data_IF_918292675102
#
_entry.id   IF_918292675102
#
_cell.length_a   1.000
_cell.length_b   1.000
_cell.length_c   1.000
_cell.angle_alpha   90.00
_cell.angle_beta   90.00
_cell.angle_gamma   90.00
#
_symmetry.space_group_name_H-M   'P 1'
#
loop_
_entity.id
_entity.type
_entity.pdbx_description
1 polymer ?
#
# COMPACT_ATOMS: atom_id res chain seq x y z
N UNK A 1 -32.29 24.84 17.16
CA UNK A 1 -30.52 23.54 17.02
C UNK A 1 -30.15 23.76 16.24
N UNK A 2 -28.61 24.32 16.69
CA UNK A 2 -27.70 24.13 15.24
C UNK A 2 -27.29 22.45 15.05
N UNK A 3 -25.93 22.29 14.09
CA UNK A 3 -26.02 21.54 13.14
C UNK A 3 -25.50 19.95 14.16
N UNK A 4 -24.58 20.60 15.15
CA UNK A 4 -23.97 19.40 16.09
C UNK A 4 -24.87 18.98 16.95
N UNK A 5 -25.95 19.61 17.33
CA UNK A 5 -27.22 19.51 18.57
C UNK A 5 -28.20 18.51 17.58
N UNK A 6 -28.07 18.83 16.26
CA UNK A 6 -29.05 17.58 15.65
C UNK A 6 -28.74 16.58 15.41
N UNK A 7 -27.15 16.21 15.07
CA UNK A 7 -25.78 15.28 15.15
C UNK A 7 -26.24 14.55 16.41
N UNK A 8 -25.93 15.43 17.72
CA UNK A 8 -26.02 14.44 18.70
C UNK A 8 -27.55 14.21 19.16
N UNK A 9 -28.61 14.29 18.82
CA UNK A 9 -30.01 14.21 18.93
C UNK A 9 -30.37 12.75 18.49
N UNK A 10 -29.69 12.64 16.53
CA UNK A 10 -29.98 11.74 16.35
C UNK A 10 -29.02 10.87 16.63
N UNK A 11 -27.85 11.02 17.27
CA UNK A 11 -27.47 9.93 17.89
C UNK A 11 -27.79 9.13 19.15
N UNK A 12 -27.88 9.96 19.97
CA UNK A 12 -28.73 9.08 21.13
C UNK A 12 -29.83 8.28 20.69
N UNK A 13 -30.82 9.14 19.63
CA UNK A 13 -31.79 8.22 19.30
C UNK A 13 -31.72 6.78 18.91
N UNK A 14 -30.95 6.99 18.20
CA UNK A 14 -30.05 5.19 17.22
C UNK A 14 -29.38 4.60 18.36
N UNK A 15 -28.86 5.65 19.55
CA UNK A 15 -28.22 4.56 20.48
C UNK A 15 -29.21 3.45 20.94
N UNK A 16 -30.55 4.20 21.14
CA UNK A 16 -31.21 4.02 22.06
C UNK A 16 -31.91 2.77 21.42
N UNK A 17 -32.14 3.00 19.86
CA UNK A 17 -32.83 1.76 18.62
C UNK A 17 -32.09 0.48 19.28
N UNK A 18 -30.10 1.03 18.68
CA UNK A 18 -29.56 -0.19 19.00
C UNK A 18 -29.50 -1.13 20.60
N UNK A 19 -29.62 -0.53 21.29
CA UNK A 19 -29.87 -1.30 22.89
C UNK A 19 -31.15 -1.84 22.74
N UNK A 20 -31.76 -1.71 22.64
CA UNK A 20 -33.26 -2.36 22.25
C UNK A 20 -32.88 -4.04 21.24
N UNK A 21 -31.70 -4.03 20.41
CA UNK A 21 -31.41 -4.67 19.85
C UNK A 21 -30.36 -5.85 20.99
N UNK A 22 -30.03 -5.52 21.53
CA UNK A 22 -28.78 -5.92 22.57
C UNK A 22 -27.31 -5.56 22.33
N UNK A 23 -27.25 -4.40 21.05
CA UNK A 23 -26.05 -4.03 21.20
C UNK A 23 -25.75 -2.44 21.72
N UNK A 24 -24.51 -2.61 22.26
CA UNK A 24 -23.64 -1.22 23.07
C UNK A 24 -22.79 -0.73 21.86
N UNK A 25 -23.59 0.32 21.36
CA UNK A 25 -23.10 1.31 20.34
C UNK A 25 -21.56 1.90 20.89
N UNK A 26 -21.34 2.58 21.91
CA UNK A 26 -20.17 2.77 22.57
C UNK A 26 -18.74 1.89 22.66
N UNK A 27 -19.14 0.42 23.08
CA UNK A 27 -18.55 0.09 22.97
C UNK A 27 -18.30 -0.82 21.34
N UNK A 28 -19.17 -0.45 20.51
CA UNK A 28 -18.91 -0.68 19.24
C UNK A 28 -17.69 0.80 18.21
N UNK A 29 -17.78 1.86 18.84
CA UNK A 29 -17.52 2.96 18.58
C UNK A 29 -16.06 2.50 18.97
N UNK A 30 -15.34 2.18 20.45
CA UNK A 30 -14.28 1.69 21.20
C UNK A 30 -13.58 1.15 20.49
N UNK A 31 -14.15 -0.04 19.54
CA UNK A 31 -13.46 -0.88 18.97
C UNK A 31 -12.98 -0.34 17.50
N UNK A 32 -14.13 0.28 16.87
CA UNK A 32 -13.65 1.02 15.54
C UNK A 32 -12.65 2.10 15.93
N UNK A 33 -12.20 2.77 16.65
CA UNK A 33 -11.63 3.90 16.78
C UNK A 33 -10.10 2.97 16.95
N UNK A 34 -9.93 1.73 16.92
CA UNK A 34 -8.87 0.64 17.62
C UNK A 34 -8.49 0.31 16.26
N UNK A 35 -9.48 0.12 15.54
CA UNK A 35 -9.03 -0.70 13.75
C UNK A 35 -8.76 0.33 12.68
N UNK A 36 -6.88 -0.04 12.39
CA UNK A 36 -6.54 0.26 11.51
C UNK A 36 -6.86 -0.17 9.97
N UNK A 37 -7.55 0.74 9.31
CA UNK A 37 -7.15 0.25 8.08
C UNK A 37 -5.39 0.23 7.09
N UNK A 38 -5.53 -0.33 6.19
CA UNK A 38 -4.16 -0.61 5.28
C UNK A 38 -4.30 0.57 4.30
N UNK A 39 -4.16 1.23 4.02
CA UNK A 39 -4.07 2.00 3.02
C UNK A 39 -3.18 2.04 2.19
N UNK A 40 -3.76 1.76 0.47
CA UNK A 40 -2.81 1.70 -0.27
C UNK A 40 -2.09 2.55 -0.82
N UNK A 41 -0.83 2.77 -1.08
CA UNK A 41 -0.10 4.02 -1.59
C UNK A 41 -0.44 4.02 -2.76
N UNK A 42 -0.48 3.36 -4.14
CA UNK A 42 -0.32 3.34 -5.21
C UNK A 42 -1.95 4.01 -5.74
N UNK A 43 -2.87 4.19 -5.53
CA UNK A 43 -4.19 4.99 -5.46
C UNK A 43 -3.49 6.72 -5.79
N UNK A 44 -2.25 7.26 -5.40
CA UNK A 44 -2.08 8.61 -5.32
C UNK A 44 -1.43 8.78 -6.40
N UNK A 45 -0.96 7.66 -7.57
CA UNK A 45 -0.09 8.23 -8.51
C UNK A 45 -0.27 6.91 -9.87
N UNK A 46 -1.45 6.16 -10.39
CA UNK A 46 -2.05 5.13 -10.66
C UNK A 46 -1.26 4.13 -10.88
N UNK A 47 -0.53 3.45 -9.75
CA UNK A 47 0.44 2.35 -9.57
C UNK A 47 1.59 2.83 -10.54
N UNK A 48 2.04 4.13 -10.32
CA UNK A 48 3.49 4.79 -11.20
C UNK A 48 4.51 4.43 -10.56
N UNK A 49 5.06 4.63 -9.39
CA UNK A 49 5.74 4.38 -8.79
C UNK A 49 7.35 5.85 -8.95
N UNK A 50 8.40 4.85 -7.73
CA UNK A 50 9.47 6.32 -7.78
C UNK A 50 10.75 5.13 -8.50
N UNK A 51 10.85 4.19 -9.21
CA UNK A 51 11.93 3.28 -9.48
C UNK A 51 12.79 4.70 -10.83
N UNK A 52 12.08 4.64 -11.38
CA UNK A 52 12.82 5.99 -12.22
C UNK A 52 12.09 7.36 -12.41
N UNK A 53 12.22 8.47 -13.44
CA UNK A 53 11.63 9.90 -13.05
C UNK A 53 10.28 9.63 -14.17
N UNK A 54 10.39 8.31 -14.76
CA UNK A 54 9.22 8.05 -16.28
C UNK A 54 8.59 7.04 -15.79
N UNK A 55 8.89 6.44 -14.26
CA UNK A 55 8.06 5.15 -14.03
C UNK A 55 6.70 5.37 -14.34
N UNK A 56 6.11 4.28 -14.86
CA UNK A 56 4.35 4.15 -15.01
C UNK A 56 4.09 2.54 -15.05
N UNK A 57 3.25 2.17 -14.67
CA UNK A 57 2.27 1.31 -15.26
C UNK A 57 2.30 0.60 -16.28
N UNK A 58 3.09 -0.35 -17.10
CA UNK A 58 3.19 -1.04 -18.15
C UNK A 58 2.86 -2.55 -18.21
N UNK A 59 2.71 -3.34 -17.18
CA UNK A 59 2.07 -4.82 -17.14
C UNK A 59 1.63 -5.16 -16.02
N UNK A 60 1.33 -6.29 -16.04
CA UNK A 60 1.12 -7.07 -15.12
C UNK A 60 -0.81 -7.81 -14.78
N UNK A 61 -1.33 -7.45 -16.10
CA UNK A 61 -3.05 -7.35 -16.12
C UNK A 61 -3.67 -6.41 -15.15
N UNK A 62 -2.77 -5.47 -14.80
CA UNK A 62 -3.58 -4.56 -13.93
C UNK A 62 -3.80 -3.35 -14.54
N UNK A 63 -4.58 -2.04 -14.15
CA UNK A 63 -5.02 -1.14 -14.72
C UNK A 63 -5.25 -0.04 -14.50
N UNK A 64 -4.42 1.20 -14.46
CA UNK A 64 -5.47 2.12 -13.91
C UNK A 64 -6.37 3.30 -15.07
N UNK A 65 -7.29 3.67 -14.77
CA UNK A 65 -8.34 3.82 -16.02
C UNK A 65 -8.70 5.35 -15.70
N UNK A 66 -9.16 5.98 -16.63
CA UNK A 66 -9.11 7.82 -16.57
C UNK A 66 -8.03 8.59 -16.15
N UNK A 67 -8.28 10.12 -17.14
CA UNK A 67 -7.22 10.71 -16.91
C UNK A 67 -7.09 11.66 -16.37
N UNK A 68 -7.76 11.71 -14.79
CA UNK A 68 -7.96 12.85 -13.92
C UNK A 68 -6.79 13.16 -13.50
N UNK A 69 -6.51 14.66 -13.80
CA UNK A 69 -5.74 15.37 -13.45
C UNK A 69 -4.95 15.42 -12.30
N UNK A 70 -4.24 15.93 -11.48
CA UNK A 70 -3.43 15.89 -10.27
C UNK A 70 -2.67 14.62 -9.31
N UNK A 71 -2.41 13.89 -10.21
CA UNK A 71 -1.78 12.12 -9.78
C UNK A 71 -0.21 13.27 -9.28
N UNK A 72 0.17 12.12 -7.61
CA UNK A 72 1.16 12.30 -7.50
C UNK A 72 2.28 11.68 -8.24
N UNK A 73 3.55 12.88 -8.31
CA UNK A 73 4.86 12.81 -8.76
C UNK A 73 6.04 12.17 -8.71
N UNK A 74 6.17 12.03 -7.53
CA UNK A 74 6.88 12.16 -6.70
C UNK A 74 7.11 12.18 -5.27
N UNK A 75 7.94 11.50 -4.31
CA UNK A 75 7.34 10.86 -3.09
C UNK A 75 6.81 11.87 -1.86
N UNK A 76 6.98 13.39 -2.40
CA UNK A 76 6.69 15.03 -1.20
C UNK A 76 5.06 14.97 -1.27
N UNK A 77 4.94 15.04 -3.27
CA UNK A 77 3.85 14.87 -3.55
C UNK A 77 2.88 14.07 -3.06
N UNK A 78 3.30 12.74 -2.98
CA UNK A 78 2.56 11.29 -2.75
C UNK A 78 2.46 11.61 -1.08
N UNK A 79 3.12 11.77 -0.34
CA UNK A 79 3.01 11.56 1.13
C UNK A 79 2.00 12.58 1.29
N UNK A 80 2.04 13.80 0.99
CA UNK A 80 0.82 15.46 1.17
C UNK A 80 -0.56 14.64 0.66
N UNK A 81 -0.30 13.67 -0.49
CA UNK A 81 -1.58 13.42 -0.13
C UNK A 81 -2.26 12.28 0.33
N UNK A 82 -1.43 11.40 0.99
CA UNK A 82 -1.84 10.68 1.68
C UNK A 82 -2.07 11.08 3.23
N UNK A 83 -1.46 12.26 3.74
CA UNK A 83 -1.70 13.18 4.82
C UNK A 83 -2.89 13.43 4.36
N UNK A 84 -3.25 14.35 3.16
CA UNK A 84 -4.93 14.88 3.23
C UNK A 84 -5.38 13.66 3.56
N UNK A 85 -5.70 12.93 2.77
CA UNK A 85 -6.53 11.59 3.09
C UNK A 85 -6.65 10.66 4.51
N UNK A 86 -5.94 10.81 5.56
CA UNK A 86 -5.78 10.21 6.49
C UNK A 86 -6.53 11.54 7.39
N UNK A 87 -6.20 13.02 7.03
CA UNK A 87 -7.00 13.93 7.77
C UNK A 87 -8.11 13.83 7.60
N UNK A 88 -9.15 13.49 6.61
CA UNK A 88 -10.33 13.05 6.14
C UNK A 88 -10.94 11.64 6.92
N UNK A 89 -10.01 10.75 7.13
CA UNK A 89 -10.81 9.56 7.73
C UNK A 89 -10.38 9.53 9.11
N UNK A 90 -11.46 8.88 10.20
CA UNK A 90 -11.37 8.87 11.68
C UNK A 90 -10.51 7.59 11.75
N UNK A 91 -10.14 8.02 13.12
CA UNK A 91 -8.98 6.75 13.48
C UNK A 91 -7.64 7.43 12.70
N UNK A 92 -6.55 6.25 13.24
CA UNK A 92 -4.56 5.56 12.97
C UNK A 92 -5.12 4.51 11.86
N UNK A 93 -4.73 5.37 10.64
CA UNK A 93 -5.05 4.03 9.50
C UNK A 93 -3.24 3.48 9.87
N UNK A 94 -3.20 2.82 7.98
CA UNK A 94 -1.89 2.44 8.28
C UNK A 94 -1.30 2.71 6.64
N UNK A 95 -0.28 2.49 6.09
CA UNK A 95 0.15 2.73 4.75
C UNK A 95 0.39 1.52 4.33
N UNK A 96 0.30 0.81 3.49
CA UNK A 96 0.78 -0.42 2.55
C UNK A 96 1.38 -0.01 1.22
N UNK A 97 2.47 -0.29 1.13
CA UNK A 97 3.53 0.42 0.37
C UNK A 97 4.17 -0.82 -0.62
N UNK A 98 4.05 -0.62 -1.85
CA UNK A 98 5.13 -0.79 -2.48
C UNK A 98 6.15 -1.24 -3.09
N UNK A 99 7.33 -2.02 -3.34
CA UNK A 99 8.77 -1.46 -3.52
C UNK A 99 9.10 -0.37 -4.43
N UNK A 100 7.92 -0.44 -5.62
CA UNK A 100 8.52 0.55 -6.61
C UNK A 100 8.50 1.42 -5.86
N UNK A 101 7.71 1.70 -4.50
CA UNK A 101 8.16 3.39 -4.31
C UNK A 101 9.07 3.67 -3.14
N UNK A 102 9.99 2.68 -3.48
CA UNK A 102 11.46 3.45 -2.90
C UNK A 102 11.81 4.40 -3.37
N UNK A 103 12.44 4.82 -2.03
CA UNK A 103 13.20 6.16 -1.89
C UNK A 103 14.92 6.19 -3.11
N UNK A 104 14.96 6.07 -3.69
CA UNK A 104 16.06 5.84 -4.50
C UNK A 104 17.30 7.10 -4.74
N UNK A 105 16.66 8.14 -4.18
CA UNK A 105 17.67 9.43 -4.41
C UNK A 105 17.96 9.72 -5.78
N UNK A 106 17.57 9.10 -6.78
CA UNK A 106 18.01 9.27 -7.99
C UNK A 106 18.61 8.25 -8.39
N UNK A 107 19.37 7.45 -7.31
CA UNK A 107 19.85 6.15 -8.03
C UNK A 107 19.37 5.05 -8.52
N UNK A 108 20.27 4.54 -9.93
CA UNK A 108 19.05 3.07 -10.24
C UNK A 108 19.84 2.25 -9.90
N UNK A 109 18.45 1.62 -9.13
CA UNK A 109 19.08 0.18 -7.73
C UNK A 109 17.56 -0.82 -8.52
N UNK A 110 18.22 -1.96 -9.24
CA UNK A 110 17.22 -2.91 -9.49
C UNK A 110 16.72 -3.55 -8.27
N UNK A 111 15.42 -4.64 -8.80
CA UNK A 111 14.21 -4.90 -7.76
C UNK A 111 15.16 -6.04 -6.66
N UNK A 112 16.28 -6.95 -7.47
CA UNK A 112 17.11 -8.11 -6.50
C UNK A 112 18.20 -7.03 -5.89
N UNK A 113 18.09 -5.76 -5.58
CA UNK A 113 19.15 -4.77 -5.24
C UNK A 113 18.83 -4.26 -3.99
N UNK A 114 17.10 -3.73 -4.00
CA UNK A 114 17.09 -3.16 -3.00
C UNK A 114 17.12 -3.35 -0.96
N UNK A 115 16.90 -2.76 -0.22
CA UNK A 115 17.67 -2.90 0.79
C UNK A 115 16.94 -1.83 1.69
N UNK A 116 16.80 -1.92 2.72
CA UNK A 116 16.02 -1.29 3.60
C UNK A 116 16.43 0.62 3.65
N UNK A 117 17.52 0.94 3.62
CA UNK A 117 18.19 2.27 3.29
C UNK A 117 17.06 3.27 2.28
N UNK A 118 16.51 2.44 1.18
CA UNK A 118 15.98 3.02 -0.28
C UNK A 118 14.43 3.13 0.94
N UNK A 119 14.16 2.32 1.88
CA UNK A 119 12.81 3.02 2.68
C UNK A 119 12.78 3.70 3.63
N UNK A 120 13.46 3.80 4.13
CA UNK A 120 14.29 4.03 5.59
C UNK A 120 13.29 5.59 5.42
N UNK A 121 13.45 6.44 4.99
CA UNK A 121 12.45 7.53 4.67
C UNK A 121 11.10 7.64 4.66
N UNK A 122 10.62 6.62 4.28
CA UNK A 122 9.09 6.07 4.10
C UNK A 122 8.86 5.76 6.20
N UNK A 123 9.54 4.73 5.91
CA UNK A 123 9.99 4.26 8.05
C UNK A 123 9.91 5.41 9.10
N UNK A 124 10.73 6.27 8.82
CA UNK A 124 10.48 7.77 9.66
C UNK A 124 9.34 8.79 9.35
N UNK A 125 8.97 8.80 8.59
CA UNK A 125 7.82 9.25 8.21
C UNK A 125 6.42 8.95 8.48
N UNK A 126 6.63 7.36 8.59
CA UNK A 126 5.28 6.92 9.33
C UNK A 126 5.62 6.54 10.77
N UNK A 127 6.67 6.50 11.03
CA UNK A 127 6.91 6.71 12.67
C UNK A 127 7.31 8.35 13.44
N UNK A 128 6.85 9.03 12.43
CA UNK A 128 6.64 10.84 12.96
C UNK A 128 5.02 10.92 12.71
N UNK A 129 3.90 10.35 12.02
CA UNK A 129 3.05 10.26 12.26
C UNK A 129 2.18 9.31 13.01
N UNK A 130 2.88 8.44 13.51
CA UNK A 130 2.83 7.52 14.42
C UNK A 130 1.56 6.06 13.97
N UNK A 131 1.66 6.54 12.34
CA UNK A 131 1.18 4.77 11.75
C UNK A 131 2.19 3.88 11.92
N UNK A 132 1.34 2.60 11.31
CA UNK A 132 2.11 1.18 10.48
C UNK A 132 2.46 1.35 9.48
N UNK A 133 3.09 0.35 9.22
CA UNK A 133 3.20 0.49 7.48
C UNK A 133 3.33 -1.45 7.18
N UNK A 134 2.50 -1.81 6.08
CA UNK A 134 2.63 -2.91 5.23
C UNK A 134 3.21 -2.97 3.68
N UNK A 135 3.90 -4.22 3.24
CA UNK A 135 4.41 -4.12 2.29
C UNK A 135 4.50 -4.96 1.15
N UNK A 136 4.69 -4.95 -0.15
CA UNK A 136 4.47 -5.97 -1.03
C UNK A 136 5.80 -5.94 -1.57
N UNK A 137 6.45 -6.77 -2.52
CA UNK A 137 7.28 -6.97 -3.39
C UNK A 137 6.82 -6.81 -4.72
N UNK A 138 7.00 -6.03 -5.85
CA UNK A 138 6.58 -5.58 -7.06
C UNK A 138 7.28 -6.69 -8.24
N UNK A 139 6.41 -7.13 -8.74
CA UNK A 139 6.78 -8.52 -9.58
C UNK A 139 6.26 -8.02 -10.76
N UNK A 140 5.70 -6.81 -11.37
CA UNK A 140 5.09 -6.61 -12.83
C UNK A 140 6.10 -4.66 -13.26
N UNK A 141 5.63 -4.43 -14.56
CA UNK A 141 6.00 -3.46 -14.70
C UNK A 141 7.37 -3.67 -14.85
N UNK A 142 8.37 -4.88 -15.02
CA UNK A 142 10.04 -5.02 -15.30
C UNK A 142 10.15 -5.50 -16.51
N UNK A 143 10.89 -5.79 -17.17
CA UNK A 143 11.25 -6.21 -18.41
C UNK A 143 11.55 -7.18 -17.91
N UNK A 144 12.35 -7.96 -17.24
CA UNK A 144 11.85 -9.64 -16.52
C UNK A 144 10.71 -10.27 -15.88
N UNK A 145 9.79 -9.43 -15.95
CA UNK A 145 8.46 -9.57 -16.06
C UNK A 145 7.18 -9.82 -17.51
N UNK A 146 7.65 -9.63 -18.60
CA UNK A 146 7.70 -9.01 -19.94
C UNK A 146 6.76 -10.48 -20.44
N UNK A 147 7.40 -11.76 -20.34
CA UNK A 147 6.35 -12.94 -20.33
C UNK A 147 5.47 -13.22 -19.50
N UNK A 148 4.80 -12.59 -19.15
CA UNK A 148 3.93 -12.89 -18.01
C UNK A 148 4.12 -13.87 -16.82
N UNK A 149 5.69 -13.98 -17.08
CA UNK A 149 5.63 -14.93 -15.75
C UNK A 149 7.00 -14.39 -14.80
N UNK A 150 7.11 -14.77 -13.87
CA UNK A 150 7.95 -14.09 -12.82
C UNK A 150 8.76 -15.07 -11.83
N UNK A 151 8.02 -15.75 -10.90
CA UNK A 151 8.61 -16.94 -9.72
C UNK A 151 8.49 -18.20 -10.56
N UNK A 152 7.48 -18.62 -11.33
CA UNK A 152 7.06 -19.86 -11.92
C UNK A 152 7.86 -19.50 -13.78
N UNK A 153 8.67 -18.45 -14.39
CA UNK A 153 9.12 -18.37 -15.46
C UNK A 153 10.13 -19.17 -15.93
N UNK A 154 10.21 -20.20 -16.89
CA UNK A 154 10.84 -20.86 -16.97
C UNK A 154 12.41 -21.21 -17.14
N UNK A 155 13.34 -19.89 -17.38
CA UNK A 155 14.30 -19.54 -16.92
C UNK A 155 14.91 -19.22 -15.56
N UNK A 156 16.14 -19.83 -15.52
CA UNK A 156 16.19 -19.80 -13.76
C UNK A 156 17.03 -18.71 -13.39
N UNK A 157 17.18 -17.98 -14.33
CA UNK A 157 18.06 -16.31 -14.25
C UNK A 157 16.73 -15.39 -13.51
N UNK A 158 15.79 -15.38 -13.96
CA UNK A 158 14.30 -14.83 -14.24
C UNK A 158 13.89 -15.03 -12.40
N UNK A 159 14.02 -16.35 -12.66
CA UNK A 159 13.38 -16.68 -11.04
C UNK A 159 14.30 -16.59 -10.17
N UNK A 160 15.53 -16.87 -9.98
CA UNK A 160 16.82 -16.54 -9.30
C UNK A 160 16.63 -14.76 -8.77
N UNK A 161 15.86 -13.92 -10.01
CA UNK A 161 16.00 -12.73 -9.58
C UNK A 161 14.62 -12.32 -8.91
N UNK A 162 13.63 -12.83 -8.71
CA UNK A 162 12.19 -12.88 -8.38
C UNK A 162 12.26 -13.26 -7.20
N UNK A 163 13.20 -14.77 -6.68
CA UNK A 163 13.18 -15.34 -5.33
C UNK A 163 14.02 -14.13 -4.70
N UNK A 164 15.05 -13.45 -5.28
CA UNK A 164 15.71 -12.56 -4.77
C UNK A 164 15.25 -11.25 -4.28
N UNK A 165 14.46 -10.56 -5.01
CA UNK A 165 13.54 -9.78 -4.87
C UNK A 165 12.58 -9.65 -3.70
N UNK A 166 11.94 -11.06 -3.29
CA UNK A 166 10.75 -11.28 -2.38
C UNK A 166 11.43 -11.49 -1.40
N UNK A 167 13.07 -11.91 -1.25
CA UNK A 167 13.40 -12.47 -0.15
C UNK A 167 14.09 -10.82 0.39
N UNK A 168 14.13 -9.82 -0.36
CA UNK A 168 14.34 -8.71 -0.17
C UNK A 168 13.41 -7.93 0.42
N UNK A 169 12.64 -8.42 0.10
CA UNK A 169 11.20 -7.19 0.59
C UNK A 169 10.91 -8.03 1.89
N UNK A 170 10.70 -9.62 2.28
CA UNK A 170 11.21 -10.24 3.66
C UNK A 170 11.69 -9.18 4.71
N UNK A 171 12.51 -8.68 5.05
CA UNK A 171 13.84 -8.29 5.42
C UNK A 171 13.83 -6.82 5.61
N UNK A 172 12.90 -6.04 4.11
CA UNK A 172 12.73 -5.31 4.61
C UNK A 172 10.98 -4.82 5.83
N UNK A 173 10.26 -5.63 5.22
CA UNK A 173 8.97 -5.72 5.64
C UNK A 173 9.18 -6.02 7.17
N UNK A 174 10.05 -7.22 7.70
CA UNK A 174 10.69 -7.14 9.05
C UNK A 174 11.26 -6.27 9.34
N UNK A 175 12.08 -5.17 9.04
CA UNK A 175 12.83 -4.09 9.53
C UNK A 175 11.57 -3.10 9.63
N UNK A 176 10.53 -2.46 9.08
CA UNK A 176 9.31 -1.58 9.27
C UNK A 176 8.73 -2.61 10.64
N UNK A 177 8.67 -3.44 11.02
CA UNK A 177 8.01 -3.58 11.55
C UNK A 177 8.74 -3.99 12.95
N UNK A 178 9.85 -3.89 13.37
CA UNK A 178 10.64 -3.70 13.72
C UNK A 178 11.18 -2.01 14.79
N UNK A 179 10.99 -1.27 13.47
CA UNK A 179 10.90 0.37 13.62
C UNK A 179 10.16 0.77 14.05
N UNK A 180 8.64 0.15 13.95
CA UNK A 180 7.49 0.96 14.13
C UNK A 180 6.90 0.54 15.18
N UNK A 181 6.90 -0.81 16.05
CA UNK A 181 6.75 -1.13 16.61
C UNK A 181 5.29 -2.37 16.60
N UNK A 182 5.13 -2.36 15.30
CA UNK A 182 3.83 -3.24 14.92
C UNK A 182 4.37 -4.21 14.14
N UNK A 183 3.72 -5.65 13.75
CA UNK A 183 3.87 -6.45 12.44
C UNK A 183 3.78 -5.38 11.70
N UNK A 184 4.99 -5.84 10.44
CA UNK A 184 4.17 -5.35 8.98
C UNK A 184 4.18 -6.70 8.21
N UNK A 185 2.75 -6.38 7.28
CA UNK A 185 2.24 -7.78 6.98
C UNK A 185 2.85 -7.61 5.09
N UNK A 186 3.63 -8.25 5.16
CA UNK A 186 4.55 -8.82 3.50
C UNK A 186 3.35 -9.15 2.53
N UNK A 187 2.65 -8.92 1.52
CA UNK A 187 1.62 -9.37 0.48
C UNK A 187 2.68 -9.90 -0.20
N UNK A 188 2.33 -10.90 -1.09
CA UNK A 188 3.13 -11.52 -1.95
C UNK A 188 1.82 -11.70 -3.27
N UNK A 189 1.92 -10.80 -4.38
CA UNK A 189 1.37 -11.19 -5.20
C UNK A 189 2.18 -11.36 -6.43
N UNK A 190 1.49 -12.28 -7.63
CA UNK A 190 2.51 -12.44 -8.68
C UNK A 190 0.93 -12.48 -9.99
N UNK A 191 1.61 -11.96 -11.00
CA UNK A 191 0.75 -12.00 -12.26
C UNK A 191 0.68 -13.50 -12.90
N UNK A 192 1.85 -14.19 -12.75
CA UNK A 192 1.93 -15.12 -13.32
C UNK A 192 1.02 -15.97 -14.17
N UNK A 193 0.95 -16.37 -14.83
CA UNK A 193 -0.51 -16.93 -15.84
C UNK A 193 -0.10 -17.07 -17.22
N UNK A 194 -1.33 -17.39 -18.50
CA UNK A 194 -1.13 -17.06 -19.57
C UNK A 194 -2.73 -16.91 -19.76
N UNK A 195 -2.70 -15.40 -20.63
CA UNK A 195 -4.06 -15.06 -21.17
C UNK A 195 -4.75 -16.24 -21.89
N UNK A 196 -4.01 -17.15 -22.23
CA UNK A 196 -4.99 -18.18 -22.92
C UNK A 196 -4.53 -19.70 -22.69
N UNK A 197 -5.26 -20.66 -23.50
CA UNK A 197 -4.52 -22.03 -24.06
C UNK A 197 -5.92 -21.73 -25.01
N UNK A 198 -5.78 -21.33 -26.47
CA UNK A 198 -6.53 -21.73 -27.18
C UNK A 198 -6.47 -23.46 -27.52
N UNK A 199 -7.08 -24.29 -27.08
CA UNK A 199 -6.93 -25.49 -27.70
C UNK A 199 -8.25 -25.85 -27.92
N UNK A 200 -8.19 -25.80 -29.38
CA UNK A 200 -9.48 -26.16 -30.49
C UNK A 200 -9.39 -27.66 -30.44
#
# INVERSE_FOLDING_TARGET
>A
MNQTEKIKKAFEAAKEEYAGLGVDVEAAMEKLDNFPISLHCWQADDVGGFETPDAVLSGGGIQATGNYPGKARNIAEHRMDIEKSMDLIPGKQRLNLHAIYGDFGGEKVDRDQIEVKHFQSWIDWAKELGIGMDFNCTTFSHPKAADDLTIAHKDKGIRDFWIEHIKRCRLIGAEIGKQLGTPSIHNIWVQDGSKDIPMD
#
